data_IF_531606309106
#
_entry.id   IF_531606309106
#
_cell.length_a   1.000
_cell.length_b   1.000
_cell.length_c   1.000
_cell.angle_alpha   90.00
_cell.angle_beta   90.00
_cell.angle_gamma   90.00
#
_symmetry.space_group_name_H-M   'P 1'
#
loop_
_entity.id
_entity.type
_entity.pdbx_description
1 polymer ?
#
# COMPACT_ATOMS: atom_id res chain seq x y z
N UNK A 1 10.62 -26.65 30.60
CA UNK A 1 11.36 -25.60 29.91
C UNK A 1 10.84 -25.29 27.95
N UNK A 2 10.27 -25.51 27.46
CA UNK A 2 9.57 -25.90 26.00
C UNK A 2 8.69 -24.83 25.93
N UNK A 3 7.71 -24.78 27.36
CA UNK A 3 6.53 -23.81 27.37
C UNK A 3 6.83 -22.62 26.94
N UNK A 4 7.49 -22.18 27.85
CA UNK A 4 8.05 -20.33 27.38
C UNK A 4 8.71 -20.28 26.11
N UNK A 5 9.10 -20.97 25.12
CA UNK A 5 9.61 -20.32 24.01
C UNK A 5 8.64 -20.26 23.12
N UNK A 6 7.64 -21.19 23.16
CA UNK A 6 6.23 -20.95 22.12
C UNK A 6 5.69 -19.80 22.70
N UNK A 7 5.24 -19.70 23.70
CA UNK A 7 4.79 -17.70 24.49
C UNK A 7 5.63 -16.80 24.11
N UNK A 8 6.98 -16.58 23.75
CA UNK A 8 7.44 -15.52 23.79
C UNK A 8 7.52 -15.48 22.23
N UNK A 9 7.49 -16.77 21.44
CA UNK A 9 7.31 -16.29 19.74
C UNK A 9 5.90 -15.65 19.33
N UNK A 10 4.91 -15.91 19.97
CA UNK A 10 3.38 -15.54 19.99
C UNK A 10 3.60 -14.06 20.13
N UNK A 11 4.05 -14.01 21.40
CA UNK A 11 4.39 -12.18 21.91
C UNK A 11 5.25 -11.12 20.85
N UNK A 12 6.65 -11.93 20.67
CA UNK A 12 7.03 -11.38 19.54
C UNK A 12 6.28 -11.10 18.00
N UNK A 13 5.94 -11.83 17.86
CA UNK A 13 4.63 -11.79 16.64
C UNK A 13 3.49 -10.91 16.60
N UNK A 14 3.06 -10.69 17.92
CA UNK A 14 1.88 -9.87 18.66
C UNK A 14 2.72 -8.52 18.31
N UNK A 15 3.76 -7.92 18.88
CA UNK A 15 4.48 -7.39 18.77
C UNK A 15 5.21 -6.21 17.29
N UNK A 16 5.61 -7.06 16.77
CA UNK A 16 6.12 -7.22 15.32
C UNK A 16 4.87 -6.35 14.34
N UNK A 17 3.96 -7.09 14.56
CA UNK A 17 2.96 -6.47 14.17
C UNK A 17 2.45 -5.51 14.49
N UNK A 18 1.95 -5.26 15.49
CA UNK A 18 2.00 -3.90 16.26
C UNK A 18 2.78 -2.96 15.58
N UNK A 19 4.18 -3.05 15.80
CA UNK A 19 4.93 -2.08 14.90
C UNK A 19 4.95 -1.85 13.57
N UNK A 20 4.32 -3.07 12.69
CA UNK A 20 4.65 -3.09 11.75
C UNK A 20 3.11 -2.07 10.83
N UNK A 21 2.07 -2.01 11.70
CA UNK A 21 1.19 -1.04 11.39
C UNK A 21 1.16 0.29 11.93
N UNK A 22 2.43 0.80 12.73
CA UNK A 22 2.79 1.75 12.81
C UNK A 22 3.80 2.79 12.37
N UNK A 23 4.45 1.86 11.57
CA UNK A 23 5.83 2.47 10.57
C UNK A 23 5.46 1.96 9.37
N UNK A 24 4.20 1.42 8.40
CA UNK A 24 3.99 0.77 7.32
C UNK A 24 4.96 -0.10 7.19
N UNK A 25 5.96 -0.52 7.65
CA UNK A 25 7.07 -1.89 7.23
C UNK A 25 6.03 -3.35 6.56
N UNK A 26 6.54 -3.23 5.25
CA UNK A 26 6.18 -4.79 4.75
C UNK A 26 7.39 -5.68 5.43
N UNK A 27 8.36 -5.02 6.10
CA UNK A 27 9.20 -6.60 6.32
C UNK A 27 8.77 -6.99 7.63
N UNK A 28 8.37 -6.01 8.43
CA UNK A 28 7.81 -6.43 10.05
C UNK A 28 6.50 -7.54 10.14
N UNK A 29 5.74 -6.95 8.83
CA UNK A 29 4.59 -7.79 8.98
C UNK A 29 4.89 -9.20 8.22
N UNK A 30 5.92 -9.09 7.38
CA UNK A 30 6.10 -10.55 6.57
C UNK A 30 6.62 -10.96 8.00
N UNK A 31 7.53 -10.78 9.02
CA UNK A 31 8.10 -11.39 9.81
C UNK A 31 7.18 -12.37 10.93
N UNK A 32 5.84 -11.17 11.44
CA UNK A 32 4.95 -11.58 12.55
C UNK A 32 4.14 -13.00 11.45
N UNK A 33 4.04 -12.51 10.35
CA UNK A 33 3.47 -13.50 9.34
C UNK A 33 4.37 -14.97 9.71
N UNK A 34 5.42 -14.73 9.30
CA UNK A 34 6.28 -16.13 9.46
C UNK A 34 6.87 -16.84 10.38
N UNK A 35 6.91 -16.00 11.71
CA UNK A 35 6.46 -16.62 13.37
C UNK A 35 5.39 -17.00 13.38
N UNK A 36 4.19 -16.49 13.25
CA UNK A 36 2.85 -17.82 13.22
C UNK A 36 2.88 -18.45 12.07
N UNK A 37 3.47 -18.70 10.96
CA UNK A 37 3.62 -19.57 10.52
C UNK A 37 4.60 -21.09 11.00
N UNK A 38 5.39 -20.46 11.64
CA UNK A 38 6.24 -21.37 12.49
C UNK A 38 5.54 -22.57 13.77
N UNK A 39 4.44 -21.10 14.16
CA UNK A 39 3.93 -21.68 15.48
C UNK A 39 2.83 -22.82 15.14
N UNK A 40 2.20 -22.55 13.97
CA UNK A 40 0.70 -23.43 13.54
C UNK A 40 1.99 -24.90 13.08
N UNK A 41 2.97 -25.10 11.73
CA UNK A 41 3.99 -26.00 11.91
C UNK A 41 4.14 -26.87 12.53
N UNK A 42 4.82 -25.99 14.14
CA UNK A 42 4.73 -26.58 15.07
C UNK A 42 4.17 -27.65 15.78
N UNK A 43 2.87 -26.92 15.67
CA UNK A 43 1.31 -27.62 16.35
C UNK A 43 1.21 -28.71 15.65
N UNK A 44 1.34 -28.76 14.32
CA UNK A 44 0.85 -29.84 13.41
C UNK A 44 1.56 -30.95 13.48
N UNK A 45 3.22 -30.95 13.53
CA UNK A 45 4.30 -31.48 13.61
C UNK A 45 3.68 -32.35 15.36
N UNK A 46 3.83 -31.20 16.25
CA UNK A 46 3.36 -32.12 17.52
C UNK A 46 2.06 -32.68 17.85
N UNK A 47 1.12 -32.49 16.95
CA UNK A 47 -0.12 -33.83 16.86
C UNK A 47 0.29 -34.94 16.03
N UNK A 48 0.61 -34.77 14.78
CA UNK A 48 1.04 -35.67 13.90
C UNK A 48 2.03 -36.86 14.79
N UNK A 49 3.12 -36.09 15.34
CA UNK A 49 4.07 -37.33 16.76
C UNK A 49 3.10 -37.95 17.40
N UNK A 50 2.00 -37.36 18.45
CA UNK A 50 0.95 -37.58 19.65
C UNK A 50 0.25 -38.99 18.44
N UNK A 51 -0.24 -38.49 17.46
CA UNK A 51 -1.04 -39.75 16.33
C UNK A 51 -0.40 -40.75 15.90
N UNK A 52 0.85 -40.60 15.97
CA UNK A 52 1.90 -41.60 15.44
C UNK A 52 1.85 -42.37 16.94
N UNK A 53 1.97 -42.20 17.75
CA UNK A 53 1.79 -42.80 19.35
C UNK A 53 0.79 -43.81 19.72
N UNK A 54 -0.28 -43.25 19.10
CA UNK A 54 -1.64 -43.99 19.10
C UNK A 54 -1.78 -44.93 18.05
N UNK A 55 -0.62 -45.18 16.99
CA UNK A 55 -0.91 -46.34 16.05
C UNK A 55 -1.20 -45.92 14.63
N UNK A 56 -1.64 -44.57 14.60
CA UNK A 56 -1.50 -43.39 13.05
C UNK A 56 -0.41 -43.13 12.61
N UNK A 57 0.65 -43.94 12.24
CA UNK A 57 1.65 -43.85 11.31
C UNK A 57 1.71 -43.03 10.07
N UNK A 58 0.49 -43.76 8.90
CA UNK A 58 -0.09 -42.32 7.76
C UNK A 58 -0.48 -40.89 8.31
N UNK A 59 -0.52 -40.40 9.44
CA UNK A 59 -0.85 -39.02 9.65
C UNK A 59 0.52 -38.54 9.72
N UNK A 60 1.39 -38.84 10.26
CA UNK A 60 2.69 -37.86 10.18
C UNK A 60 3.08 -37.84 8.72
N UNK A 61 2.57 -38.36 7.71
CA UNK A 61 3.32 -38.51 5.96
C UNK A 61 2.35 -37.29 5.82
N UNK A 62 0.89 -37.48 6.07
CA UNK A 62 -0.23 -36.24 5.55
C UNK A 62 -0.03 -34.89 6.15
N UNK A 63 0.86 -34.95 7.21
CA UNK A 63 0.50 -33.67 8.15
C UNK A 63 2.08 -33.27 7.81
N UNK A 64 3.33 -33.96 7.35
CA UNK A 64 4.03 -33.30 6.38
C UNK A 64 3.64 -32.85 5.39
N UNK A 65 3.04 -33.59 4.37
CA UNK A 65 2.13 -32.99 3.08
C UNK A 65 1.95 -31.72 3.86
N UNK A 66 0.52 -31.29 4.60
CA UNK A 66 0.25 -30.14 4.72
C UNK A 66 0.94 -29.19 5.25
N UNK A 67 2.12 -29.61 6.29
CA UNK A 67 3.10 -28.09 6.50
C UNK A 67 3.51 -27.91 5.32
N UNK A 68 4.15 -28.70 4.21
CA UNK A 68 5.14 -28.46 3.17
C UNK A 68 4.27 -27.49 2.29
N UNK A 69 3.17 -28.24 1.90
CA UNK A 69 2.14 -26.95 0.95
C UNK A 69 1.48 -25.67 1.58
N UNK A 70 1.63 -25.64 2.80
CA UNK A 70 1.38 -24.35 4.16
C UNK A 70 2.94 -23.39 3.58
N UNK A 71 3.75 -24.07 3.63
CA UNK A 71 4.88 -23.09 3.76
C UNK A 71 5.17 -22.52 2.40
N UNK A 72 4.60 -23.31 1.20
CA UNK A 72 4.89 -22.98 0.40
C UNK A 72 4.17 -21.73 -0.03
N UNK A 73 3.25 -22.35 0.07
CA UNK A 73 1.69 -20.90 0.05
C UNK A 73 2.01 -20.20 0.92
N UNK A 74 2.75 -19.74 2.02
CA UNK A 74 3.21 -18.60 2.48
C UNK A 74 4.20 -17.73 2.28
N UNK A 75 5.44 -18.69 2.08
CA UNK A 75 6.24 -18.12 0.85
C UNK A 75 6.74 -17.98 -0.27
N UNK A 76 5.10 -18.17 -1.36
CA UNK A 76 4.61 -17.24 -2.21
C UNK A 76 3.72 -15.68 -1.94
N UNK A 77 3.40 -15.86 -0.91
CA UNK A 77 2.88 -14.49 -0.43
C UNK A 77 3.41 -13.50 0.39
N UNK A 78 4.97 -13.69 0.93
CA UNK A 78 5.82 -12.88 0.94
C UNK A 78 6.77 -12.65 -0.06
N UNK A 79 6.69 -13.27 -0.92
CA UNK A 79 7.78 -13.13 -2.23
C UNK A 79 6.54 -12.21 -2.89
N UNK A 80 5.28 -12.46 -3.59
CA UNK A 80 4.40 -11.72 -4.00
C UNK A 80 4.71 -10.28 -3.25
N UNK A 81 4.62 -9.87 -1.89
CA UNK A 81 4.36 -8.28 -1.68
C UNK A 81 5.81 -7.50 -1.47
N UNK A 82 6.64 -8.78 -1.35
CA UNK A 82 8.03 -7.94 -1.89
C UNK A 82 7.95 -7.63 -3.58
N UNK A 83 7.71 -8.55 -4.05
CA UNK A 83 7.60 -7.95 -5.43
C UNK A 83 7.16 -6.48 -6.12
N UNK A 84 5.81 -6.54 -5.03
CA UNK A 84 4.91 -5.65 -5.22
C UNK A 84 5.46 -4.49 -4.73
N UNK A 85 6.28 -4.47 -3.46
CA UNK A 85 6.61 -2.81 -2.62
C UNK A 85 8.02 -2.71 -3.94
N UNK A 86 8.67 -3.33 -5.01
CA UNK A 86 9.13 -3.09 -5.23
C UNK A 86 9.04 -2.55 -7.23
N UNK A 87 7.91 -3.45 -7.22
CA UNK A 87 7.47 -2.86 -8.36
C UNK A 87 6.65 -1.37 -8.57
N UNK A 88 6.24 -1.13 -7.04
CA UNK A 88 5.10 -0.04 -6.89
C UNK A 88 3.45 -0.72 -6.82
N UNK A 89 3.25 -0.52 -5.48
CA UNK A 89 1.65 -0.78 -5.19
C UNK A 89 0.77 -0.20 -6.20
N UNK A 90 -0.63 -0.84 -7.38
CA UNK A 90 -1.43 0.40 -7.83
C UNK A 90 -2.30 1.41 -6.69
N UNK A 91 -2.59 2.35 -6.23
CA UNK A 91 -3.02 2.79 -5.90
C UNK A 91 -4.42 2.76 -5.67
N UNK A 92 -5.09 2.85 -4.26
CA UNK A 92 -6.61 2.39 -4.79
C UNK A 92 -7.55 3.51 -5.01
N UNK A 93 -8.69 3.86 -5.67
CA UNK A 93 -9.73 4.54 -5.95
C UNK A 93 -9.64 5.57 -4.91
N UNK A 94 -9.42 5.60 -3.40
CA UNK A 94 -10.03 6.30 -2.50
C UNK A 94 -9.03 6.78 -2.22
N UNK A 95 -7.75 6.65 -2.73
CA UNK A 95 -6.39 7.44 -2.33
C UNK A 95 -6.11 7.91 -3.46
N UNK A 96 -7.23 7.65 -4.77
CA UNK A 96 -6.60 8.86 -6.32
C UNK A 96 -7.52 9.77 -5.61
N UNK A 97 -8.93 9.90 -5.19
CA UNK A 97 -10.64 10.69 -4.69
C UNK A 97 -9.43 11.66 -3.98
N UNK A 98 -8.87 10.92 -2.71
CA UNK A 98 -8.22 12.00 -1.78
C UNK A 98 -7.60 12.92 -2.61
N UNK A 99 -6.30 12.65 -2.66
CA UNK A 99 -5.57 13.69 -3.83
C UNK A 99 -6.01 14.33 -4.98
N UNK A 100 -7.57 14.03 -5.60
CA UNK A 100 -8.61 15.07 -6.53
C UNK A 100 -8.97 16.45 -5.43
N UNK A 101 -9.71 15.47 -4.37
CA UNK A 101 -10.67 16.44 -3.48
C UNK A 101 -9.27 17.57 -3.03
N UNK A 102 -7.63 16.83 -2.06
CA UNK A 102 -7.38 18.50 -1.94
C UNK A 102 -6.80 19.26 -2.75
N UNK A 103 -6.01 19.04 -3.40
CA UNK A 103 -5.78 19.33 -4.75
C UNK A 103 -6.90 20.45 -5.33
N UNK A 104 -8.14 19.89 -5.83
CA UNK A 104 -9.14 20.83 -6.14
C UNK A 104 -9.43 21.99 -5.09
N UNK A 105 -9.29 21.76 -3.85
CA UNK A 105 -9.61 22.68 -2.66
C UNK A 105 -8.71 23.86 -2.67
N UNK A 106 -7.10 23.95 -3.41
CA UNK A 106 -6.52 24.93 -3.23
C UNK A 106 -6.89 26.21 -3.98
N UNK A 107 -6.91 27.35 -3.81
CA UNK A 107 -7.67 28.68 -4.37
C UNK A 107 -6.75 29.00 -5.75
N UNK A 108 -7.14 28.85 -6.85
CA UNK A 108 -6.57 29.13 -8.59
C UNK A 108 -6.76 27.42 -9.36
N UNK A 109 -6.79 26.18 -8.73
CA UNK A 109 -6.92 25.31 -9.44
C UNK A 109 -8.06 24.71 -9.98
N UNK A 110 -8.22 24.39 -10.78
CA UNK A 110 -9.65 24.62 -11.82
C UNK A 110 -10.00 23.46 -11.84
N UNK A 111 -9.33 22.02 -12.11
CA UNK A 111 -9.15 21.04 -11.93
C UNK A 111 -8.06 20.00 -11.68
N UNK A 112 -8.15 18.38 -11.81
CA UNK A 112 -7.18 17.93 -10.95
C UNK A 112 -7.16 16.60 -12.50
N UNK A 113 -6.47 16.03 -12.98
CA UNK A 113 -6.66 14.88 -13.57
C UNK A 113 -4.91 13.82 -13.85
N UNK A 114 -5.02 13.02 -14.59
CA UNK A 114 -3.60 12.18 -14.87
C UNK A 114 -3.12 11.98 -13.43
N UNK A 115 -3.82 11.40 -12.32
CA UNK A 115 -2.98 11.05 -11.21
C UNK A 115 -2.59 10.09 -11.22
N UNK A 116 -0.83 9.87 -11.18
CA UNK A 116 -0.63 8.89 -10.87
C UNK A 116 0.18 8.82 -9.72
N UNK A 117 -0.07 7.63 -8.90
CA UNK A 117 0.58 7.16 -7.81
C UNK A 117 1.72 6.20 -7.88
N UNK A 118 2.87 6.08 -7.25
CA UNK A 118 3.83 5.31 -7.35
C UNK A 118 4.45 4.58 -5.38
N UNK A 119 4.38 3.62 -4.89
CA UNK A 119 4.05 3.40 -3.94
C UNK A 119 4.89 2.00 -3.83
N UNK A 120 6.75 2.44 -2.90
CA UNK A 120 7.90 1.56 -2.83
C UNK A 120 7.97 1.34 -1.05
N UNK A 121 6.51 0.81 -0.79
CA UNK A 121 7.13 0.26 0.80
C UNK A 121 6.38 1.38 1.65
N UNK A 122 7.12 2.54 2.22
CA UNK A 122 6.66 3.68 3.01
C UNK A 122 6.66 4.78 2.56
N UNK A 123 7.50 4.93 0.94
CA UNK A 123 7.67 5.90 0.31
C UNK A 123 6.44 5.97 -0.86
N UNK A 124 5.61 7.22 -0.79
CA UNK A 124 4.66 7.14 -1.61
C UNK A 124 4.85 8.71 -2.47
N UNK A 125 5.32 8.47 -4.00
CA UNK A 125 5.18 9.60 -4.90
C UNK A 125 4.19 9.71 -6.06
N UNK A 126 3.75 10.62 -5.89
CA UNK A 126 2.38 11.18 -7.09
C UNK A 126 2.58 12.44 -8.22
N UNK A 127 2.51 12.40 -9.27
CA UNK A 127 2.46 12.89 -9.72
C UNK A 127 0.79 13.18 -10.69
N UNK A 128 0.47 14.70 -10.54
CA UNK A 128 -0.72 14.82 -11.01
C UNK A 128 -0.88 15.96 -12.18
N UNK A 129 -1.56 16.14 -12.78
CA UNK A 129 -1.70 17.69 -13.78
C UNK A 129 -3.16 18.03 -12.74
N UNK A 130 -2.55 19.83 -12.65
CA UNK A 130 -3.66 20.42 -12.66
C UNK A 130 -3.93 21.59 -13.58
N UNK A 131 -5.36 22.17 -13.81
CA UNK A 131 -6.11 23.11 -14.38
C UNK A 131 -5.58 24.20 -13.70
N UNK A 132 -4.89 25.28 -14.45
CA UNK A 132 -5.41 26.47 -14.06
C UNK A 132 -5.94 27.64 -15.09
N UNK A 133 -6.07 29.02 -14.61
CA UNK A 133 -6.48 29.93 -15.90
C UNK A 133 -5.04 30.24 -16.79
N UNK A 134 -5.53 30.23 -17.99
CA UNK A 134 -4.03 30.42 -18.75
C UNK A 134 -3.60 32.27 -18.63
N UNK A 135 -4.71 32.87 -18.20
CA UNK A 135 -4.50 34.24 -17.88
C UNK A 135 -3.78 34.67 -17.13
N UNK A 136 -3.19 33.22 -15.80
CA UNK A 136 -2.50 33.60 -14.40
C UNK A 136 -1.00 33.95 -14.90
N UNK A 137 -0.44 34.72 -13.74
CA UNK A 137 0.85 35.11 -14.15
C UNK A 137 1.87 33.86 -13.85
N UNK A 138 3.35 33.61 -14.66
CA UNK A 138 3.88 32.46 -14.13
C UNK A 138 4.26 32.15 -12.30
N UNK A 139 4.57 33.68 -11.97
CA UNK A 139 4.58 33.40 -10.40
C UNK A 139 3.70 33.32 -9.05
N UNK A 140 2.20 33.61 -10.03
CA UNK A 140 1.12 32.76 -9.38
C UNK A 140 0.60 31.21 -9.83
N UNK A 141 1.19 30.72 -10.75
CA UNK A 141 1.23 29.43 -11.07
C UNK A 141 1.84 28.98 -10.12
N UNK A 142 3.05 29.14 -10.43
CA UNK A 142 4.17 28.20 -9.70
C UNK A 142 3.79 28.43 -7.99
N UNK A 143 3.27 29.73 -7.23
CA UNK A 143 2.57 29.64 -5.95
C UNK A 143 1.32 28.51 -5.41
N UNK A 144 0.76 28.39 -7.18
CA UNK A 144 -0.39 27.27 -6.64
C UNK A 144 0.16 25.88 -6.76
N UNK A 145 0.95 25.78 -7.49
CA UNK A 145 1.59 24.18 -7.88
C UNK A 145 2.45 24.06 -6.29
N UNK A 146 2.80 25.06 -5.85
CA UNK A 146 3.74 25.05 -4.61
C UNK A 146 2.72 24.69 -3.52
N UNK A 147 1.90 24.98 -3.36
CA UNK A 147 0.32 25.13 -2.48
C UNK A 147 -0.12 23.62 -2.04
N UNK A 148 -0.12 23.26 -3.44
CA UNK A 148 -0.61 21.94 -3.86
C UNK A 148 0.25 20.77 -3.42
N UNK A 149 1.68 20.96 -3.66
CA UNK A 149 2.38 19.90 -3.50
C UNK A 149 2.96 19.71 -1.74
N UNK A 150 2.96 21.09 -1.19
CA UNK A 150 2.71 21.20 0.53
C UNK A 150 1.37 20.56 1.23
N UNK A 151 0.24 21.06 0.35
CA UNK A 151 -0.80 20.48 0.74
C UNK A 151 -1.09 18.92 0.94
N UNK A 152 -0.58 18.30 -0.26
CA UNK A 152 -0.82 16.35 -0.26
C UNK A 152 0.83 16.04 0.41
N UNK A 153 1.75 16.63 0.28
CA UNK A 153 2.75 16.22 1.39
C UNK A 153 2.27 16.48 2.78
N UNK A 154 1.46 17.25 3.67
CA UNK A 154 1.47 17.26 4.72
C UNK A 154 0.24 16.84 4.82
N UNK A 155 -0.74 16.62 4.75
CA UNK A 155 -1.95 15.85 4.88
C UNK A 155 -1.93 14.16 4.17
N UNK A 156 -0.98 13.89 3.58
CA UNK A 156 -1.39 12.26 3.19
C UNK A 156 0.06 12.15 3.12
N UNK A 157 1.24 12.53 3.26
CA UNK A 157 2.50 11.87 3.34
C UNK A 157 2.86 11.54 2.12
N UNK A 158 2.62 12.02 0.84
CA UNK A 158 2.91 11.81 -0.51
C UNK A 158 4.13 13.02 -1.05
N UNK A 159 5.34 12.25 -1.77
CA UNK A 159 5.84 13.49 -2.31
C UNK A 159 5.42 13.75 -3.64
N UNK A 160 4.69 14.90 -4.02
CA UNK A 160 4.04 14.88 -5.21
C UNK A 160 4.67 15.74 -6.15
N UNK A 161 4.57 15.24 -7.25
CA UNK A 161 5.41 16.33 -8.44
C UNK A 161 3.96 17.04 -9.10
N UNK A 162 3.61 18.62 -9.34
CA UNK A 162 2.52 18.91 -10.14
C UNK A 162 2.86 19.28 -11.16
N UNK A 163 2.31 18.93 -12.33
CA UNK A 163 2.47 19.58 -13.55
C UNK A 163 1.01 20.42 -14.02
N UNK A 164 1.30 21.59 -14.22
CA UNK A 164 0.38 22.63 -14.42
C UNK A 164 0.28 22.52 -15.85
N UNK A 165 -1.29 22.75 -16.44
CA UNK A 165 -1.82 22.71 -17.27
C UNK A 165 -2.95 23.86 -17.40
N UNK A 166 -2.23 25.28 -17.91
CA UNK A 166 -2.80 26.40 -18.31
C UNK A 166 -4.38 26.00 -19.73
N UNK A 167 -5.32 26.35 -19.32
CA UNK A 167 -6.73 26.09 -19.81
C UNK A 167 -7.15 27.85 -20.12
N UNK A 168 -8.06 28.26 -21.24
CA UNK A 168 -8.89 28.98 -21.43
C UNK A 168 -9.65 28.85 -21.21
N UNK A 169 -10.61 29.46 -19.64
CA UNK A 169 -12.03 29.07 -19.37
C UNK A 169 -13.08 30.01 -20.36
N UNK A 170 -12.20 31.26 -20.76
CA UNK A 170 -13.63 31.70 -22.26
C UNK A 170 -13.63 31.33 -23.67
N UNK A 171 -12.38 29.62 -23.97
CA UNK A 171 -12.60 29.40 -24.76
C UNK A 171 -13.66 28.60 -25.22
N UNK A 172 -14.25 29.20 -26.09
CA UNK A 172 -15.62 27.78 -26.31
C UNK A 172 -15.55 26.88 -26.57
N UNK A 173 -14.26 26.41 -27.53
CA UNK A 173 -14.04 25.16 -27.42
C UNK A 173 -13.60 23.84 -26.38
N UNK A 174 -12.68 25.25 -25.02
CA UNK A 174 -13.01 24.24 -24.28
C UNK A 174 -13.74 24.32 -23.55
N UNK A 175 -14.92 24.80 -23.51
CA UNK A 175 -16.53 24.28 -22.91
C UNK A 175 -17.08 23.32 -23.33
N UNK A 176 -16.77 23.17 -24.82
CA UNK A 176 -17.64 22.08 -25.59
C UNK A 176 -17.13 20.26 -24.90
N UNK A 177 -15.68 20.47 -25.24
CA UNK A 177 -14.95 19.39 -24.90
C UNK A 177 -15.01 19.04 -24.29
N UNK A 178 -14.95 19.79 -22.47
CA UNK A 178 -15.11 19.50 -20.71
C UNK A 178 -16.84 18.75 -20.96
N UNK A 179 -17.87 19.18 -21.73
CA UNK A 179 -19.39 18.77 -21.95
C UNK A 179 -19.21 17.18 -22.44
N UNK A 180 -18.38 17.08 -23.11
CA UNK A 180 -18.70 15.32 -23.96
C UNK A 180 -17.49 15.05 -22.77
N UNK A 181 -16.77 14.98 -21.87
CA UNK A 181 -15.94 14.27 -21.10
C UNK A 181 -16.47 13.90 -19.74
N UNK A 182 -17.65 14.83 -19.13
CA UNK A 182 -18.41 14.59 -18.27
C UNK A 182 -19.87 13.96 -18.54
N UNK A 183 -20.28 14.05 -19.59
CA UNK A 183 -21.65 12.87 -19.76
C UNK A 183 -21.40 11.33 -19.79
#
# INVERSE_FOLDING_TARGET
MCSNIKNVKIIIAHYAEYLSMKIASGTLHADAWHHRADAISSLLVAVAMISGKFGYSQVDGWAGLGVALFIIWSGFGIAKSAVDDLIGKPPTVEEIEDIRQLACAVDGVIDVHDIAIHSYGKDKFASIHIEIDADEKPARAHDISETVEETLGEKLGVSPTVHVDPISITDPKVKEVKKYLWE
#
